data_IF_624835095112
#
_entry.id   IF_624835095112
#
_cell.length_a   1.000
_cell.length_b   1.000
_cell.length_c   1.000
_cell.angle_alpha   90.00
_cell.angle_beta   90.00
_cell.angle_gamma   90.00
#
_symmetry.space_group_name_H-M   'P 1'
#
loop_
_entity.id
_entity.type
_entity.pdbx_description
1 polymer ?
#
# COMPACT_ATOMS: atom_id res chain seq x y z
N UNK A 1 25.50 -8.70 8.35
CA UNK A 1 24.36 -8.14 7.88
C UNK A 1 23.00 -8.30 7.95
N UNK A 2 23.00 -9.29 7.69
CA UNK A 2 21.71 -9.93 7.38
C UNK A 2 21.12 -10.19 8.56
N UNK A 3 21.00 -10.70 9.74
CA UNK A 3 20.52 -10.91 11.34
C UNK A 3 20.10 -9.20 11.59
N UNK A 4 20.64 -8.30 11.22
CA UNK A 4 20.57 -6.90 11.73
C UNK A 4 19.11 -6.34 10.96
N UNK A 5 18.98 -6.89 9.90
CA UNK A 5 18.08 -6.53 9.42
C UNK A 5 16.66 -7.36 9.35
N UNK A 6 16.70 -8.30 9.25
CA UNK A 6 15.96 -9.20 9.50
C UNK A 6 15.22 -8.80 11.19
N UNK A 7 16.01 -8.83 12.00
CA UNK A 7 15.46 -7.89 13.83
C UNK A 7 14.53 -6.54 13.57
N UNK A 8 15.19 -5.86 12.66
CA UNK A 8 14.80 -4.42 12.31
C UNK A 8 13.38 -4.76 11.34
N UNK A 9 13.43 -5.60 10.38
CA UNK A 9 12.21 -5.96 9.81
C UNK A 9 10.96 -6.50 10.88
N UNK A 10 11.55 -7.34 11.74
CA UNK A 10 10.51 -7.99 12.92
C UNK A 10 9.92 -6.81 13.81
N UNK A 11 10.84 -5.73 13.86
CA UNK A 11 10.02 -4.49 14.90
C UNK A 11 9.51 -3.97 14.39
N UNK A 12 9.49 -3.33 12.98
CA UNK A 12 8.80 -2.95 12.21
C UNK A 12 7.48 -3.09 11.96
N UNK A 13 7.58 -4.53 11.62
CA UNK A 13 6.23 -5.78 11.38
C UNK A 13 5.19 -5.53 12.56
N UNK A 14 5.78 -5.45 13.65
CA UNK A 14 4.92 -5.44 15.18
C UNK A 14 4.48 -4.21 15.43
N UNK A 15 5.09 -2.73 15.16
CA UNK A 15 4.97 -1.70 15.08
C UNK A 15 3.72 -1.33 14.19
N UNK A 16 3.45 -1.95 12.96
CA UNK A 16 2.72 -1.47 12.11
C UNK A 16 1.46 -2.82 11.93
N UNK A 17 1.36 -3.71 12.91
CA UNK A 17 0.46 -4.85 13.10
C UNK A 17 -0.52 -4.03 13.08
N UNK A 18 -1.47 -2.84 13.39
CA UNK A 18 -2.44 -2.87 13.75
C UNK A 18 -3.26 -2.00 12.33
N UNK A 19 -2.37 -1.41 11.33
CA UNK A 19 -2.38 -0.48 10.02
C UNK A 19 -2.71 -2.04 9.22
N UNK A 20 -1.57 -2.91 9.62
CA UNK A 20 -1.93 -4.19 8.24
C UNK A 20 -3.13 -4.84 8.84
N UNK A 21 -3.26 -4.93 10.11
CA UNK A 21 -5.27 -5.56 9.92
C UNK A 21 -6.32 -5.14 9.98
N UNK A 22 -5.87 -4.02 9.68
CA UNK A 22 -7.14 -2.96 9.55
C UNK A 22 -7.04 -2.80 7.83
N UNK A 23 -6.16 -3.00 7.18
CA UNK A 23 -5.85 -3.59 5.48
C UNK A 23 -6.13 -4.74 5.21
N UNK A 24 -5.81 -5.58 5.65
CA UNK A 24 -6.84 -6.62 5.96
C UNK A 24 -7.99 -7.18 6.02
N UNK A 25 -8.53 -6.54 6.67
CA UNK A 25 -9.83 -6.41 7.15
C UNK A 25 -10.83 -5.39 5.82
N UNK A 26 -9.95 -4.77 5.66
CA UNK A 26 -10.50 -3.65 4.35
C UNK A 26 -10.49 -4.79 3.11
N UNK A 27 -9.32 -5.09 2.39
CA UNK A 27 -9.10 -5.86 1.24
C UNK A 27 -9.84 -7.21 1.02
N UNK A 28 -10.12 -8.06 2.45
CA UNK A 28 -10.55 -9.33 2.43
C UNK A 28 -12.40 -9.33 2.04
N UNK A 29 -12.97 -8.18 1.59
CA UNK A 29 -14.26 -7.88 1.36
C UNK A 29 -14.55 -8.57 0.04
N UNK A 30 -13.18 -8.79 -0.70
CA UNK A 30 -13.53 -8.78 -2.01
C UNK A 30 -12.97 -10.31 -2.56
N UNK A 31 -12.46 -11.49 -1.89
CA UNK A 31 -11.94 -12.90 -1.98
C UNK A 31 -13.41 -13.39 -1.96
N UNK A 32 -14.24 -13.48 -1.21
CA UNK A 32 -15.04 -14.37 -0.89
C UNK A 32 -15.78 -14.46 -2.53
N UNK A 33 -16.14 -13.77 -3.43
CA UNK A 33 -16.65 -14.00 -4.52
C UNK A 33 -16.52 -14.90 -5.42
N UNK A 34 -14.95 -14.93 -5.56
CA UNK A 34 -13.81 -15.34 -6.16
C UNK A 34 -13.83 -16.79 -5.75
N UNK A 35 -13.77 -17.13 -4.47
CA UNK A 35 -14.13 -18.25 -3.29
C UNK A 35 -14.93 -18.69 -4.41
N UNK A 36 -16.16 -18.30 -3.81
CA UNK A 36 -17.44 -18.94 -3.99
C UNK A 36 -17.51 -19.42 -5.80
N UNK A 37 -16.70 -18.37 -6.09
CA UNK A 37 -16.91 -18.88 -8.29
C UNK A 37 -16.11 -19.80 -8.72
N UNK A 38 -14.89 -19.69 -8.05
CA UNK A 38 -13.68 -20.88 -7.83
C UNK A 38 -14.45 -22.52 -7.17
N UNK A 39 -15.26 -22.22 -6.43
CA UNK A 39 -16.21 -23.62 -5.72
C UNK A 39 -17.19 -24.31 -6.12
N UNK A 40 -17.85 -23.01 -7.54
CA UNK A 40 -18.62 -23.56 -8.49
C UNK A 40 -18.25 -24.12 -9.27
N UNK A 41 -17.04 -23.69 -10.24
CA UNK A 41 -16.43 -24.52 -11.21
C UNK A 41 -15.70 -25.56 -10.81
N UNK A 42 -15.27 -25.69 -9.67
CA UNK A 42 -14.76 -27.37 -9.07
C UNK A 42 -16.14 -27.80 -9.42
N UNK A 43 -17.24 -27.78 -8.25
CA UNK A 43 -18.08 -28.99 -7.92
C UNK A 43 -18.76 -29.25 -9.53
N UNK A 44 -18.94 -28.13 -10.77
CA UNK A 44 -19.18 -28.80 -11.71
C UNK A 44 -17.86 -29.93 -12.63
N UNK A 45 -16.87 -29.13 -12.66
CA UNK A 45 -15.72 -30.32 -13.27
C UNK A 45 -15.74 -31.39 -12.56
N UNK A 46 -16.14 -31.21 -10.81
CA UNK A 46 -16.27 -33.07 -10.34
C UNK A 46 -17.56 -33.54 -10.80
N UNK A 47 -18.56 -32.87 -11.52
CA UNK A 47 -19.89 -33.59 -11.46
C UNK A 47 -19.79 -34.61 -12.21
N UNK A 48 -20.31 -35.44 -11.59
CA UNK A 48 -20.63 -36.76 -11.88
C UNK A 48 -19.67 -38.15 -12.12
N UNK A 49 -17.94 -37.29 -11.71
CA UNK A 49 -17.22 -37.75 -10.92
C UNK A 49 -16.89 -38.53 -9.72
N UNK A 50 -17.67 -37.84 -8.56
CA UNK A 50 -18.38 -38.17 -7.21
C UNK A 50 -19.42 -37.66 -6.90
N UNK A 51 -19.70 -38.65 -5.67
CA UNK A 51 -20.88 -38.45 -5.15
C UNK A 51 -21.67 -36.96 -5.14
N UNK A 52 -22.92 -36.82 -5.19
CA UNK A 52 -23.45 -35.79 -5.46
C UNK A 52 -23.30 -35.26 -3.87
N UNK A 53 -23.75 -35.76 -2.69
CA UNK A 53 -24.34 -35.66 -1.53
C UNK A 53 -22.65 -35.46 -0.61
N UNK A 54 -21.48 -35.59 -0.99
CA UNK A 54 -20.17 -35.13 -0.82
C UNK A 54 -19.89 -33.37 -1.53
N UNK A 55 -19.89 -33.38 -2.47
CA UNK A 55 -20.04 -31.98 -3.53
C UNK A 55 -21.10 -31.19 -2.62
N UNK A 56 -22.19 -31.73 -2.66
CA UNK A 56 -23.45 -30.78 -1.34
C UNK A 56 -22.71 -30.29 -0.33
N UNK A 57 -22.12 -31.41 0.58
CA UNK A 57 -21.28 -30.80 1.91
C UNK A 57 -20.17 -30.02 1.87
N UNK A 58 -19.29 -30.39 0.91
CA UNK A 58 -18.34 -29.60 0.66
C UNK A 58 -18.64 -28.11 0.39
N UNK A 59 -19.73 -27.94 -0.38
CA UNK A 59 -20.00 -26.20 -0.84
C UNK A 59 -20.41 -25.51 0.47
N UNK A 60 -21.66 -26.59 1.07
CA UNK A 60 -22.27 -26.37 1.96
C UNK A 60 -20.91 -26.03 3.31
N UNK A 61 -20.25 -26.48 3.16
CA UNK A 61 -19.05 -26.17 4.41
C UNK A 61 -18.16 -24.64 3.73
N UNK A 62 -17.98 -24.50 2.34
CA UNK A 62 -17.32 -23.46 2.37
C UNK A 62 -18.21 -22.05 2.30
N UNK A 63 -19.90 -22.39 1.78
CA UNK A 63 -20.76 -21.10 2.37
C UNK A 63 -20.38 -20.76 3.78
N UNK A 64 -20.55 -21.87 4.36
CA UNK A 64 -20.62 -21.33 5.91
C UNK A 64 -19.03 -20.46 5.75
N UNK A 65 -17.80 -21.20 6.06
CA UNK A 65 -16.63 -20.58 6.12
C UNK A 65 -17.02 -19.39 5.57
N UNK A 66 -17.29 -19.19 4.36
CA UNK A 66 -17.68 -17.78 3.66
C UNK A 66 -18.35 -16.55 4.12
N UNK A 67 -19.74 -16.84 4.66
CA UNK A 67 -20.18 -16.39 5.68
C UNK A 67 -19.67 -16.23 6.83
N UNK A 68 -19.13 -16.73 7.63
CA UNK A 68 -18.03 -16.66 8.78
C UNK A 68 -17.21 -15.76 8.96
N UNK A 69 -16.79 -15.76 7.69
CA UNK A 69 -15.86 -14.55 7.11
C UNK A 69 -16.07 -12.99 6.57
N UNK A 70 -17.52 -13.23 6.34
CA UNK A 70 -18.21 -11.81 5.98
C UNK A 70 -18.91 -11.24 7.03
N UNK A 71 -19.25 -11.81 7.98
CA UNK A 71 -19.77 -12.11 9.26
C UNK A 71 -18.49 -11.34 10.43
N UNK A 72 -17.27 -11.68 9.86
CA UNK A 72 -15.82 -11.36 10.93
C UNK A 72 -15.75 -9.73 10.19
N UNK A 73 -15.59 -9.98 9.46
CA UNK A 73 -15.53 -8.38 8.41
C UNK A 73 -16.71 -7.46 8.49
N UNK A 74 -17.51 -7.85 8.60
CA UNK A 74 -18.57 -6.44 9.14
C UNK A 74 -18.63 -6.48 10.88
N UNK A 75 -18.19 -7.22 11.66
CA UNK A 75 -18.34 -7.31 12.91
C UNK A 75 -16.77 -6.17 13.25
N UNK A 76 -15.73 -6.45 12.71
CA UNK A 76 -14.34 -5.88 12.43
C UNK A 76 -14.85 -4.44 12.47
N UNK A 77 -15.59 -3.95 11.02
CA UNK A 77 -16.31 -2.75 10.67
C UNK A 77 -16.89 -2.06 11.73
N UNK A 78 -17.62 -2.66 12.32
CA UNK A 78 -18.36 -2.33 13.50
C UNK A 78 -18.09 -1.51 14.78
N UNK A 79 -17.02 -2.56 15.01
CA UNK A 79 -16.43 -2.72 16.66
C UNK A 79 -15.37 -1.50 16.62
N UNK A 80 -14.77 -1.49 14.90
CA UNK A 80 -13.53 -0.34 15.16
C UNK A 80 -12.37 -0.50 15.74
N UNK A 81 -11.84 -1.65 16.35
CA UNK A 81 -11.07 -2.02 16.96
C UNK A 81 -10.01 -1.12 17.36
N UNK A 82 -9.43 -0.84 18.74
CA UNK A 82 -8.34 -0.05 18.63
C UNK A 82 -7.02 -1.17 18.31
N UNK A 83 -5.59 -0.69 18.68
CA UNK A 83 -4.34 -1.02 18.27
C UNK A 83 -4.10 -2.26 19.22
N UNK A 84 -4.39 -2.05 20.39
CA UNK A 84 -4.33 -3.36 21.39
C UNK A 84 -5.19 -5.28 21.28
N UNK A 85 -6.25 -4.72 20.15
CA UNK A 85 -7.21 -5.85 19.63
C UNK A 85 -6.54 -6.29 18.57
N UNK A 86 -5.41 -5.54 17.60
CA UNK A 86 -5.55 -6.07 16.57
C UNK A 86 -4.73 -7.70 16.20
N UNK A 87 -3.84 -8.02 17.09
CA UNK A 87 -3.03 -9.45 17.08
C UNK A 87 -4.37 -10.34 17.45
N UNK A 88 -5.12 -10.42 18.31
CA UNK A 88 -6.73 -10.90 18.39
C UNK A 88 -7.72 -11.03 16.98
N UNK A 89 -7.65 -9.82 16.70
CA UNK A 89 -8.40 -10.04 14.92
C UNK A 89 -7.88 -10.59 14.12
N UNK A 90 -6.44 -10.30 14.16
CA UNK A 90 -5.39 -11.28 13.04
C UNK A 90 -5.46 -12.42 13.09
N UNK A 91 -5.88 -13.72 14.64
CA UNK A 91 -6.08 -14.23 15.20
C UNK A 91 -7.19 -15.14 14.65
N UNK A 92 -8.17 -14.18 14.85
CA UNK A 92 -9.57 -14.64 13.96
C UNK A 92 -9.89 -15.05 12.81
N UNK A 93 -8.96 -13.52 12.31
CA UNK A 93 -8.57 -14.16 10.79
C UNK A 93 -8.32 -15.21 10.36
N UNK A 94 -7.02 -15.45 10.72
CA UNK A 94 -6.18 -17.01 10.62
C UNK A 94 -6.97 -18.21 10.25
N UNK A 95 -7.78 -17.75 11.87
CA UNK A 95 -8.88 -19.00 12.18
C UNK A 95 -9.89 -19.24 11.01
N UNK A 96 -10.18 -18.07 10.16
CA UNK A 96 -11.28 -18.33 9.33
C UNK A 96 -10.47 -18.96 7.81
N UNK A 97 -9.23 -18.36 7.72
CA UNK A 97 -8.40 -18.78 6.65
C UNK A 97 -7.99 -20.24 6.61
N UNK A 98 -7.98 -20.96 8.27
CA UNK A 98 -7.54 -22.54 8.33
C UNK A 98 -8.62 -22.77 7.70
N UNK A 99 -10.12 -22.88 7.96
CA UNK A 99 -11.02 -22.97 7.71
C UNK A 99 -11.50 -23.25 6.48
N UNK A 100 -11.44 -22.06 5.16
CA UNK A 100 -11.29 -22.33 4.02
C UNK A 100 -9.84 -23.29 3.27
N UNK A 101 -9.36 -22.82 4.31
CA UNK A 101 -8.04 -23.97 3.57
C UNK A 101 -8.47 -25.65 3.80
N UNK A 102 -8.53 -25.83 5.07
CA UNK A 102 -9.28 -27.26 5.06
C UNK A 102 -10.44 -27.64 4.29
N UNK A 103 -10.90 -26.86 3.79
CA UNK A 103 -12.17 -27.20 2.98
C UNK A 103 -11.77 -27.90 1.81
N UNK A 104 -10.66 -27.03 1.18
CA UNK A 104 -10.47 -26.74 -0.10
C UNK A 104 -8.82 -28.13 0.33
N UNK A 105 -8.24 -28.79 1.52
CA UNK A 105 -7.21 -29.54 1.75
C UNK A 105 -8.25 -30.89 1.61
N UNK A 106 -8.85 -31.26 2.63
CA UNK A 106 -10.04 -31.82 2.90
C UNK A 106 -11.03 -32.87 1.20
N UNK A 107 -11.08 -31.98 0.64
CA UNK A 107 -11.11 -32.50 -0.40
C UNK A 107 -10.90 -33.44 -1.43
N UNK A 108 -8.85 -33.31 -1.29
CA UNK A 108 -8.21 -34.48 -1.63
C UNK A 108 -8.10 -35.45 -0.95
N UNK A 109 -8.52 -35.72 0.52
CA UNK A 109 -8.62 -36.85 1.14
C UNK A 109 -10.14 -37.53 1.67
N UNK A 110 -11.05 -37.08 0.83
CA UNK A 110 -12.39 -36.84 1.19
C UNK A 110 -13.45 -37.64 -0.45
N UNK A 111 -12.78 -36.53 -1.39
CA UNK A 111 -12.94 -36.86 -2.89
C UNK A 111 -11.87 -38.19 -3.77
N UNK A 112 -11.37 -38.76 -2.90
CA UNK A 112 -10.09 -39.59 -3.39
C UNK A 112 -10.81 -41.07 -2.73
N UNK A 113 -11.56 -41.70 -3.73
CA UNK A 113 -10.85 -42.61 -4.60
C UNK A 113 -11.88 -43.17 -5.57
N UNK A 114 -11.51 -43.81 -6.69
CA UNK A 114 -11.69 -45.34 -7.46
C UNK A 114 -11.25 -44.87 -8.91
N UNK A 115 -10.63 -44.98 -9.54
CA UNK A 115 -9.92 -46.32 -10.73
C UNK A 115 -10.01 -45.05 -12.01
N UNK A 116 -9.95 -44.35 -11.80
CA UNK A 116 -9.56 -43.58 -13.54
C UNK A 116 -8.55 -42.55 -13.49
N UNK A 117 -7.53 -42.64 -14.69
CA UNK A 117 -6.39 -41.88 -14.43
C UNK A 117 -6.51 -40.07 -14.94
N UNK A 118 -7.72 -40.11 -15.04
CA UNK A 118 -8.09 -38.41 -15.10
C UNK A 118 -8.13 -37.51 -13.71
N UNK A 119 -8.43 -38.06 -12.90
CA UNK A 119 -8.63 -37.87 -11.34
C UNK A 119 -7.28 -36.85 -11.07
N UNK A 120 -6.08 -37.63 -11.25
CA UNK A 120 -4.81 -37.30 -10.74
C UNK A 120 -4.17 -36.35 -11.17
N UNK A 121 -4.80 -35.52 -11.81
CA UNK A 121 -4.21 -34.36 -12.21
C UNK A 121 -5.29 -33.37 -12.52
N UNK A 122 -6.30 -33.57 -12.45
CA UNK A 122 -7.34 -32.39 -12.16
C UNK A 122 -7.72 -31.72 -11.00
N UNK A 123 -7.57 -32.30 -9.90
CA UNK A 123 -7.25 -32.40 -8.56
C UNK A 123 -6.27 -31.30 -8.05
N UNK A 124 -5.02 -31.52 -8.22
CA UNK A 124 -3.64 -30.89 -8.15
C UNK A 124 -4.04 -28.98 -9.00
N UNK A 125 -4.22 -29.69 -10.15
CA UNK A 125 -4.53 -28.18 -11.15
C UNK A 125 -5.40 -27.13 -10.43
N UNK A 126 -6.90 -27.98 -10.19
CA UNK A 126 -7.81 -27.21 -9.38
C UNK A 126 -7.46 -26.67 -7.91
N UNK A 127 -6.82 -27.40 -7.31
CA UNK A 127 -6.28 -26.90 -5.82
C UNK A 127 -5.09 -25.55 -6.26
N UNK A 128 -4.12 -25.64 -7.46
CA UNK A 128 -3.28 -24.92 -7.46
C UNK A 128 -3.74 -23.34 -8.13
N UNK A 129 -5.06 -23.60 -8.96
CA UNK A 129 -5.77 -22.18 -9.39
C UNK A 129 -6.63 -21.29 -8.25
N UNK A 130 -7.41 -22.26 -7.14
CA UNK A 130 -7.38 -21.40 -5.92
C UNK A 130 -6.13 -20.88 -5.39
N UNK A 131 -5.09 -21.34 -4.75
CA UNK A 131 -3.95 -21.37 -4.32
C UNK A 131 -3.46 -19.97 -5.07
N UNK A 132 -3.59 -19.45 -6.48
CA UNK A 132 -3.02 -18.36 -7.11
C UNK A 132 -3.98 -17.60 -7.16
N UNK A 133 -5.66 -17.22 -6.37
CA UNK A 133 -6.03 -16.49 -6.61
C UNK A 133 -6.05 -15.14 -5.56
N UNK A 134 -6.27 -15.69 -4.69
CA UNK A 134 -6.40 -15.12 -3.19
C UNK A 134 -4.93 -14.27 -2.71
N UNK A 135 -3.78 -13.94 -3.57
CA UNK A 135 -2.42 -13.05 -2.75
C UNK A 135 -2.80 -11.80 -2.46
N UNK A 136 -3.69 -11.07 -2.82
CA UNK A 136 -3.52 -9.37 -2.56
C UNK A 136 -4.02 -9.41 -1.90
N UNK A 137 -5.43 -10.20 -1.11
CA UNK A 137 -6.28 -9.31 -0.14
C UNK A 137 -5.49 -10.29 1.36
N UNK A 138 -4.44 -11.12 1.09
CA UNK A 138 -3.84 -11.54 2.48
C UNK A 138 -2.82 -10.98 2.96
N UNK A 139 -2.06 -10.39 1.67
CA UNK A 139 -0.75 -9.39 1.72
C UNK A 139 -0.27 -8.81 2.98
N UNK A 140 -1.62 -8.04 3.94
CA UNK A 140 -1.03 -7.64 4.89
C UNK A 140 -0.42 -8.62 6.44
N UNK A 141 -0.82 -9.88 5.90
CA UNK A 141 -1.05 -10.88 7.72
C UNK A 141 0.12 -12.22 6.79
N UNK A 142 1.08 -12.61 6.99
CA UNK A 142 1.90 -13.74 6.34
C UNK A 142 1.69 -15.15 7.42
N UNK A 143 0.88 -14.75 8.42
CA UNK A 143 0.21 -15.82 9.29
C UNK A 143 -1.33 -16.32 8.62
N UNK A 144 -1.93 -15.33 8.33
CA UNK A 144 -3.55 -15.53 7.80
C UNK A 144 -3.08 -16.30 6.36
N UNK A 145 -1.87 -16.36 5.56
CA UNK A 145 -1.67 -17.03 4.39
C UNK A 145 -1.08 -18.07 4.78
N UNK A 146 -0.03 -18.55 5.90
CA UNK A 146 -0.06 -20.00 6.05
C UNK A 146 -0.94 -20.87 6.93
N UNK A 147 -1.58 -19.83 7.50
CA UNK A 147 -2.90 -20.98 7.55
C UNK A 147 -4.24 -21.09 6.62
N UNK A 148 -4.45 -20.41 5.78
CA UNK A 148 -5.04 -20.67 4.33
C UNK A 148 -3.71 -22.36 3.40
N UNK A 149 -2.76 -22.11 3.24
CA UNK A 149 -2.04 -23.27 2.23
C UNK A 149 -2.07 -23.62 2.83
N UNK A 150 -0.96 -24.07 4.20
CA UNK A 150 -1.01 -25.24 4.84
C UNK A 150 -1.87 -26.16 4.74
N UNK A 151 -2.95 -25.96 5.39
CA UNK A 151 -4.45 -27.10 5.35
C UNK A 151 -4.76 -27.35 4.06
N UNK A 152 -3.98 -26.67 2.76
CA UNK A 152 -4.43 -27.31 1.44
C UNK A 152 -3.65 -28.10 0.86
N UNK A 153 -2.05 -27.38 1.27
CA UNK A 153 -1.13 -28.41 0.52
C UNK A 153 -0.16 -29.61 1.26
N UNK A 154 -0.57 -29.55 2.45
CA UNK A 154 0.16 -30.94 3.33
C UNK A 154 -0.46 -31.36 3.11
N UNK A 155 -1.93 -31.93 3.63
CA UNK A 155 -2.38 -32.99 3.11
C UNK A 155 -2.21 -33.68 2.08
N UNK A 156 -1.82 -33.44 0.95
CA UNK A 156 -1.64 -32.97 -0.44
C UNK A 156 -0.37 -33.94 -0.69
N UNK A 157 1.22 -33.26 0.11
CA UNK A 157 2.05 -33.28 -0.13
C UNK A 157 2.35 -34.99 0.93
N UNK A 158 1.79 -35.04 1.89
CA UNK A 158 2.11 -36.25 2.58
C UNK A 158 1.21 -37.60 1.90
N UNK A 159 -0.10 -37.31 1.30
CA UNK A 159 -0.69 -38.25 0.55
C UNK A 159 0.15 -38.51 -0.69
N UNK A 160 1.01 -37.81 -1.62
CA UNK A 160 1.65 -38.35 -2.74
C UNK A 160 2.69 -38.88 -2.17
N UNK A 161 3.56 -38.75 -1.02
CA UNK A 161 4.30 -39.64 -0.57
C UNK A 161 4.66 -40.63 -0.37
N UNK A 162 3.17 -40.82 0.47
CA UNK A 162 3.08 -42.00 0.91
C UNK A 162 2.40 -43.34 -0.14
N UNK A 163 2.00 -42.70 -0.67
CA UNK A 163 1.67 -43.84 -2.37
C UNK A 163 3.02 -44.11 -2.75
N UNK A 164 3.95 -43.13 -2.50
CA UNK A 164 5.36 -43.90 -3.28
C UNK A 164 5.06 -44.03 -4.73
N UNK A 165 6.07 -44.47 -5.75
CA UNK A 165 6.53 -44.17 -6.86
C UNK A 165 6.53 -42.86 -7.66
N UNK A 166 7.54 -43.13 -8.60
CA UNK A 166 8.54 -41.87 -8.79
C UNK A 166 7.73 -40.70 -9.69
N UNK A 167 6.26 -41.00 -9.78
CA UNK A 167 5.65 -39.93 -10.64
C UNK A 167 4.54 -38.65 -9.37
N UNK A 168 4.34 -39.64 -8.11
CA UNK A 168 3.74 -39.62 -6.57
C UNK A 168 5.12 -38.53 -6.36
N UNK A 169 6.10 -38.60 -6.28
CA UNK A 169 7.58 -37.89 -5.32
C UNK A 169 7.30 -37.17 -6.33
N UNK A 170 7.75 -37.35 -7.38
CA UNK A 170 8.03 -36.13 -8.65
C UNK A 170 6.87 -34.54 -7.96
N UNK A 171 5.53 -35.52 -8.19
CA UNK A 171 4.66 -34.16 -7.92
C UNK A 171 4.47 -33.45 -6.70
N UNK A 172 4.77 -34.36 -5.30
CA UNK A 172 5.20 -34.22 -4.14
C UNK A 172 5.90 -33.14 -4.14
N UNK A 173 7.29 -33.54 -4.98
CA UNK A 173 8.83 -32.33 -4.45
C UNK A 173 7.94 -30.79 -5.29
N UNK A 174 7.17 -31.04 -6.34
CA UNK A 174 6.56 -30.03 -7.35
C UNK A 174 5.81 -28.87 -6.50
N UNK A 175 5.15 -29.85 -5.60
CA UNK A 175 3.61 -29.32 -5.03
C UNK A 175 4.82 -28.35 -3.72
N UNK A 176 5.61 -29.08 -3.42
CA UNK A 176 6.66 -28.40 -2.16
C UNK A 176 6.71 -27.31 -2.74
N UNK A 177 7.88 -27.39 -3.77
CA UNK A 177 8.66 -26.51 -3.78
C UNK A 177 7.39 -25.16 -4.19
N UNK A 178 6.40 -25.46 -5.33
CA UNK A 178 5.44 -24.44 -5.67
C UNK A 178 5.03 -23.42 -4.09
N UNK A 179 4.47 -24.62 -3.23
CA UNK A 179 4.15 -23.99 -1.84
C UNK A 179 4.91 -23.26 -1.36
N UNK A 180 6.38 -23.35 -1.06
CA UNK A 180 7.33 -22.46 -0.45
C UNK A 180 7.80 -21.33 -1.53
N UNK A 181 7.97 -21.20 -3.02
CA UNK A 181 7.90 -20.42 -3.14
C UNK A 181 6.25 -19.25 -4.02
N UNK A 182 5.66 -19.95 -3.07
CA UNK A 182 3.99 -18.84 -2.95
C UNK A 182 4.17 -18.19 -1.84
N UNK A 183 4.57 -19.22 -0.43
CA UNK A 183 4.92 -18.48 0.89
C UNK A 183 6.30 -17.63 0.36
N UNK A 184 7.47 -17.76 -0.32
CA UNK A 184 8.36 -16.67 -0.34
C UNK A 184 7.89 -15.62 -1.03
N UNK A 185 6.64 -15.44 -2.17
CA UNK A 185 6.82 -14.22 -2.94
C UNK A 185 5.34 -13.75 -2.07
N UNK A 186 4.67 -14.25 -1.24
CA UNK A 186 3.92 -13.50 -0.22
C UNK A 186 4.34 -12.73 0.73
N UNK A 187 5.60 -13.49 1.73
CA UNK A 187 6.44 -12.31 2.83
C UNK A 187 7.28 -11.51 1.78
N UNK A 188 7.64 -11.35 0.39
CA UNK A 188 7.96 -10.38 -0.17
C UNK A 188 7.03 -9.14 -0.49
N UNK A 189 5.82 -9.56 -0.94
CA UNK A 189 4.57 -8.49 -0.55
C UNK A 189 4.72 -7.86 0.69
N UNK A 190 4.54 -8.82 1.54
CA UNK A 190 4.44 -8.34 2.82
C UNK A 190 5.27 -7.18 3.52
N UNK A 191 6.39 -7.05 2.82
CA UNK A 191 7.98 -6.54 2.56
C UNK A 191 7.37 -5.70 2.31
N UNK A 192 7.10 -5.53 1.34
CA UNK A 192 7.04 -4.30 0.24
C UNK A 192 5.93 -3.05 0.81
N UNK A 193 5.04 -3.99 1.20
CA UNK A 193 3.20 -3.33 2.02
C UNK A 193 3.74 -2.59 3.26
N UNK A 194 4.77 -3.19 4.18
CA UNK A 194 5.31 -2.18 5.43
C UNK A 194 6.34 -1.39 5.21
N UNK A 195 6.96 -1.91 4.08
CA UNK A 195 8.51 -0.39 3.54
C UNK A 195 7.15 0.66 3.13
N UNK A 196 6.24 0.67 2.15
CA UNK A 196 5.38 1.24 1.76
C UNK A 196 4.33 2.17 2.76
N UNK A 197 4.26 1.41 3.76
CA UNK A 197 3.43 2.33 5.21
C UNK A 197 3.89 2.93 5.86
N UNK A 198 5.52 2.61 6.06
CA UNK A 198 6.66 3.32 6.88
C UNK A 198 7.05 4.57 5.96
N UNK A 199 7.24 4.30 4.54
CA UNK A 199 7.44 5.20 3.61
C UNK A 199 6.35 6.87 3.78
N UNK A 200 5.24 6.28 3.56
CA UNK A 200 3.67 7.18 3.76
C UNK A 200 4.21 7.63 5.14
N UNK A 201 3.93 7.49 6.47
CA UNK A 201 4.33 7.61 7.38
C UNK A 201 5.76 8.75 7.51
N UNK A 202 6.95 8.50 7.06
CA UNK A 202 7.81 9.02 6.97
C UNK A 202 7.50 10.87 6.09
N UNK A 203 7.04 10.31 5.11
CA UNK A 203 6.50 11.42 4.22
C UNK A 203 5.74 11.88 5.16
N UNK A 204 4.49 12.02 5.85
CA UNK A 204 3.41 12.42 6.29
C UNK A 204 4.10 13.75 7.59
N UNK A 205 5.26 13.08 8.36
CA UNK A 205 5.83 13.72 9.29
C UNK A 205 6.58 14.70 8.58
N UNK A 206 7.70 14.54 7.50
CA UNK A 206 8.20 15.40 6.82
C UNK A 206 7.27 16.69 6.20
N UNK A 207 6.47 16.37 6.04
CA UNK A 207 5.33 17.34 4.80
C UNK A 207 4.84 18.43 6.46
N UNK A 208 4.46 17.93 7.76
CA UNK A 208 4.58 18.52 9.05
C UNK A 208 5.61 19.31 9.39
N UNK A 209 6.67 18.71 8.96
CA UNK A 209 8.00 19.76 9.72
C UNK A 209 8.57 20.90 8.45
N UNK A 210 8.08 20.56 7.17
CA UNK A 210 7.93 21.74 6.25
C UNK A 210 6.99 22.95 6.70
N UNK A 211 5.68 22.03 6.84
CA UNK A 211 4.46 23.14 7.25
C UNK A 211 5.28 24.16 8.40
N UNK A 212 6.03 23.38 9.84
CA UNK A 212 5.68 24.39 10.89
C UNK A 212 7.02 24.89 10.46
N UNK A 213 8.07 24.72 10.05
CA UNK A 213 9.00 25.99 9.50
C UNK A 213 8.40 26.89 8.77
N UNK A 214 7.44 26.70 7.57
CA UNK A 214 6.85 27.83 6.54
C UNK A 214 6.30 28.36 7.65
N UNK A 215 5.15 28.28 8.61
CA UNK A 215 4.86 28.52 9.39
C UNK A 215 5.14 29.70 10.65
N UNK A 216 6.58 29.34 10.54
CA UNK A 216 7.87 30.31 11.71
C UNK A 216 8.29 31.07 11.07
N UNK A 217 8.85 30.57 9.45
CA UNK A 217 9.51 31.72 8.80
C UNK A 217 8.01 32.57 8.04
N UNK A 218 6.92 32.63 8.06
CA UNK A 218 5.79 33.51 7.53
C UNK A 218 5.62 34.30 8.52
N UNK A 219 5.30 34.23 10.14
CA UNK A 219 5.85 34.58 10.91
C UNK A 219 6.73 35.58 11.62
N UNK A 220 7.74 34.92 11.42
CA UNK A 220 9.16 36.01 11.61
C UNK A 220 9.08 37.35 10.61
N UNK A 221 8.79 37.02 9.05
CA UNK A 221 8.49 37.56 8.09
C UNK A 221 7.40 38.88 8.60
N UNK A 222 6.38 38.62 8.81
CA UNK A 222 5.40 39.26 9.45
C UNK A 222 5.63 39.95 10.46
N UNK A 223 6.66 39.54 11.53
CA UNK A 223 6.44 40.09 12.68
C UNK A 223 7.67 41.22 12.74
N UNK A 224 8.93 40.88 11.73
CA UNK A 224 9.93 41.89 11.35
C UNK A 224 9.59 42.85 10.11
N UNK A 225 8.63 42.87 9.95
CA UNK A 225 7.92 43.86 8.65
C UNK A 225 8.96 43.83 7.32
N UNK A 226 9.53 42.49 7.20
CA UNK A 226 10.58 42.14 6.20
C UNK A 226 10.17 41.24 5.08
N UNK A 227 10.17 42.24 3.83
CA UNK A 227 9.47 41.40 2.45
C UNK A 227 10.58 40.65 1.44
N UNK A 228 10.42 39.74 1.41
CA UNK A 228 10.85 38.72 0.41
C UNK A 228 10.42 38.66 -0.71
N UNK A 229 11.47 38.93 -1.87
CA UNK A 229 10.62 38.62 -3.39
C UNK A 229 11.60 37.67 -3.76
N UNK A 230 11.38 36.90 -4.74
CA UNK A 230 11.89 35.90 -5.79
C UNK A 230 11.77 35.73 -7.12
N UNK A 231 12.99 36.30 -7.99
CA UNK A 231 12.84 36.51 -9.21
C UNK A 231 13.58 35.37 -9.66
N UNK A 232 12.74 34.40 -10.89
CA UNK A 232 13.52 33.67 -11.32
C UNK A 232 14.00 34.70 -12.66
N UNK A 233 14.97 34.58 -12.73
CA UNK A 233 15.76 35.48 -14.21
C UNK A 233 16.00 34.77 -15.56
N UNK A 234 15.50 33.23 -15.81
CA UNK A 234 15.29 32.81 -16.85
C UNK A 234 13.57 32.75 -17.22
N UNK A 235 12.34 32.49 -16.45
CA UNK A 235 11.16 32.41 -16.93
C UNK A 235 10.68 33.86 -16.61
N UNK A 236 11.07 34.68 -16.44
CA UNK A 236 10.89 36.56 -15.87
C UNK A 236 9.69 36.17 -14.82
N UNK A 237 9.07 35.29 -14.38
CA UNK A 237 8.55 35.48 -13.20
C UNK A 237 8.61 36.05 -11.93
N UNK A 238 8.02 36.68 -11.33
CA UNK A 238 8.64 37.20 -9.81
C UNK A 238 7.17 36.50 -8.79
N UNK A 239 7.64 35.96 -7.55
CA UNK A 239 7.01 35.45 -7.09
C UNK A 239 6.94 36.73 -5.68
N UNK A 240 6.06 36.77 -5.24
CA UNK A 240 5.88 38.35 -4.48
C UNK A 240 5.05 37.83 -2.81
N UNK A 241 5.78 38.06 -1.64
CA UNK A 241 5.06 37.59 -0.37
C UNK A 241 3.47 38.38 -0.54
N UNK A 242 2.80 37.69 0.35
CA UNK A 242 1.46 38.31 0.36
C UNK A 242 1.63 39.83 1.18
N UNK A 243 2.98 40.27 2.04
CA UNK A 243 3.09 41.70 2.70
C UNK A 243 3.19 42.57 1.54
N UNK A 244 3.77 41.94 0.26
CA UNK A 244 4.08 43.08 -0.89
C UNK A 244 2.63 44.44 -1.12
N UNK A 245 1.66 43.68 -1.27
CA UNK A 245 0.20 44.36 -1.20
C UNK A 245 0.19 45.19 -0.02
N UNK A 246 0.68 44.99 1.42
CA UNK A 246 0.68 45.34 2.51
C UNK A 246 1.78 46.97 2.14
N UNK A 247 2.38 46.86 1.58
CA UNK A 247 3.84 47.96 1.79
C UNK A 247 3.10 48.81 0.34
N UNK A 248 2.36 48.62 -0.42
CA UNK A 248 2.28 49.30 -1.96
C UNK A 248 1.08 49.76 -1.65
N UNK A 249 -0.38 49.22 -0.20
CA UNK A 249 -1.46 49.83 -0.46
C UNK A 249 -2.45 49.62 -1.12
N UNK A 250 -2.16 48.25 -1.85
CA UNK A 250 -2.93 47.96 -2.76
C UNK A 250 -4.03 46.34 -2.21
N UNK A 251 -4.99 46.25 -2.19
CA UNK A 251 -5.50 45.58 -1.41
C UNK A 251 -5.33 44.11 -1.83
N UNK A 252 -5.45 42.81 -1.01
CA UNK A 252 -4.96 41.64 -0.67
C UNK A 252 -4.55 40.66 -2.52
N UNK A 253 -5.37 40.61 -3.80
CA UNK A 253 -4.92 40.59 -5.08
C UNK A 253 -3.41 40.37 -5.49
N UNK A 254 -2.93 39.43 -5.01
CA UNK A 254 -1.46 39.33 -5.14
C UNK A 254 -1.36 38.63 -6.81
N UNK A 255 -0.90 40.20 -7.59
CA UNK A 255 -0.70 39.60 -9.11
C UNK A 255 0.13 38.95 -9.07
N UNK A 256 0.97 37.96 -9.73
CA UNK A 256 1.87 37.45 -10.09
C UNK A 256 2.71 38.82 -11.16
N UNK A 257 3.76 39.19 -10.77
CA UNK A 257 4.17 40.87 -11.39
C UNK A 257 5.66 39.83 -12.05
N UNK A 258 5.56 40.59 -12.94
CA UNK A 258 6.95 40.78 -13.87
C UNK A 258 7.82 41.38 -13.85
N UNK A 259 9.18 41.25 -13.78
CA UNK A 259 9.74 42.20 -13.37
C UNK A 259 9.50 43.66 -14.25
N UNK A 260 9.60 43.59 -15.76
CA UNK A 260 8.78 44.95 -15.96
C UNK A 260 8.22 45.05 -15.62
N UNK A 261 6.83 44.27 -14.92
CA UNK A 261 5.99 45.34 -14.15
C UNK A 261 6.61 46.12 -12.69
N UNK A 262 7.35 45.12 -12.38
CA UNK A 262 7.71 45.98 -11.22
C UNK A 262 8.73 47.07 -11.24
N UNK A 263 9.52 46.89 -12.56
CA UNK A 263 10.65 48.23 -12.71
C UNK A 263 10.04 49.54 -13.56
N UNK A 264 8.40 49.10 -14.01
CA UNK A 264 7.17 50.33 -14.12
C UNK A 264 7.25 50.98 -12.93
N UNK A 265 7.29 50.49 -11.35
CA UNK A 265 6.78 51.31 -10.45
C UNK A 265 8.30 51.99 -10.19
N UNK A 266 9.22 52.02 -10.59
CA UNK A 266 10.56 52.67 -10.10
C UNK A 266 10.49 53.46 -10.78
N UNK A 267 10.84 55.18 -10.33
CA UNK A 267 10.69 56.48 -10.55
C UNK A 267 11.61 56.68 -12.00
N UNK A 268 10.97 57.34 -13.00
CA UNK A 268 12.11 57.23 -14.03
C UNK A 268 13.20 57.75 -14.09
N UNK A 269 13.42 58.70 -13.54
CA UNK A 269 15.10 59.50 -13.01
C UNK A 269 16.25 58.13 -12.13
N UNK A 270 15.56 57.42 -11.53
CA UNK A 270 16.15 56.71 -10.70
C UNK A 270 16.14 54.89 -11.16
N UNK A 271 15.48 54.77 -12.35
CA UNK A 271 15.71 53.61 -13.59
C UNK A 271 17.15 53.19 -13.84
N UNK A 272 17.70 54.18 -14.39
CA UNK A 272 18.75 54.07 -14.98
C UNK A 272 20.29 53.68 -14.22
N UNK A 273 19.91 53.87 -12.92
CA UNK A 273 20.83 53.47 -11.93
C UNK A 273 20.35 52.14 -11.28
N UNK A 274 19.44 51.70 -11.09
CA UNK A 274 18.81 50.33 -10.82
C UNK A 274 19.22 49.04 -11.91
N UNK A 275 19.02 49.38 -13.24
CA UNK A 275 19.19 48.40 -14.51
C UNK A 275 20.42 48.56 -14.42
N UNK A 276 21.33 49.60 -14.04
CA UNK A 276 22.95 49.02 -14.23
C UNK A 276 23.65 48.43 -13.03
N UNK A 277 23.42 48.53 -11.38
CA UNK A 277 23.19 47.87 -10.39
C UNK A 277 23.20 46.34 -10.59
N UNK A 278 22.03 46.14 -10.81
CA UNK A 278 21.24 44.55 -11.61
C UNK A 278 22.05 43.76 -12.42
N UNK A 279 22.08 44.87 -13.34
CA UNK A 279 23.56 44.17 -14.83
C UNK A 279 24.73 43.80 -14.34
N UNK A 280 25.12 44.45 -13.46
CA UNK A 280 26.65 44.37 -12.59
C UNK A 280 26.70 43.24 -12.03
N UNK A 281 25.35 42.88 -11.14
CA UNK A 281 25.09 41.92 -9.94
C UNK A 281 24.66 40.78 -11.05
N UNK A 282 24.34 40.77 -12.04
CA UNK A 282 24.08 39.30 -13.24
C UNK A 282 25.29 39.14 -13.99
N UNK A 283 26.14 39.56 -14.24
CA UNK A 283 27.75 39.57 -15.46
C UNK A 283 28.08 39.12 -13.96
N UNK A 284 28.28 38.73 -12.88
CA UNK A 284 28.68 38.34 -11.93
C UNK A 284 30.32 39.53 -11.31
N UNK A 285 29.84 40.32 -11.18
CA UNK A 285 30.49 41.46 -10.67
C UNK A 285 30.52 41.16 -9.01
N UNK A 286 28.99 41.28 -8.71
CA UNK A 286 29.34 40.71 -7.26
C UNK A 286 27.89 40.48 -6.96
N UNK A 287 28.08 39.23 -5.45
CA UNK A 287 26.94 38.11 -5.13
C UNK A 287 25.81 38.95 -4.07
N UNK A 288 25.56 39.78 -4.20
CA UNK A 288 25.23 40.89 -3.82
C UNK A 288 24.54 42.58 -3.97
N UNK A 289 23.60 42.77 -4.52
CA UNK A 289 23.32 43.87 -4.85
C UNK A 289 22.39 44.91 -3.71
N UNK A 290 22.35 46.21 -3.30
CA UNK A 290 21.93 47.24 -2.61
C UNK A 290 21.63 48.08 -3.69
N UNK A 291 20.32 48.35 -3.71
CA UNK A 291 19.60 49.69 -4.11
C UNK A 291 18.53 50.19 -3.46
N UNK A 292 19.12 51.22 -3.49
CA UNK A 292 17.90 52.56 -2.86
C UNK A 292 16.91 53.29 -3.74
N UNK A 293 15.77 53.55 -3.98
CA UNK A 293 14.63 54.28 -5.23
C UNK A 293 13.34 54.60 -4.90
N UNK A 294 12.81 55.64 -5.77
CA UNK A 294 11.69 55.50 -5.24
C UNK A 294 10.51 54.85 -6.06
N UNK A 295 9.81 54.80 -5.70
CA UNK A 295 8.69 53.52 -5.88
C UNK A 295 6.82 54.63 -6.13
N UNK A 296 6.64 54.33 -7.06
CA UNK A 296 5.18 54.80 -7.49
C UNK A 296 3.99 54.46 -6.46
N UNK A 297 3.54 54.71 -6.05
CA UNK A 297 2.04 54.36 -5.11
C UNK A 297 1.34 54.03 -5.84
N UNK A 298 0.72 52.82 -5.75
CA UNK A 298 -0.43 52.54 -6.98
C UNK A 298 -1.82 52.94 -7.04
N UNK A 299 -1.83 54.25 -5.47
CA UNK A 299 -3.22 54.52 -5.26
C UNK A 299 -3.86 55.68 -5.79
#
# INVERSE_FOLDING_TARGET
>A
MTASRAAIGAISSAEFLPQRVSLLYRLSGNDVPAILLTSAVAAFALWGYISENLIVAWLIWLVLASLVRILLNRAYRMRRPGPEAAARWEGFFCLTSALIGTAWGLTVMLLYPERAQFHEILLPFLIGSVAMGLPPALAPSPKSFACLIVPIFAPLIGLLFSQGGAFNTSAGILILVFSAVLLALYVSSNQTLIETLRFSRENELLLEQVKEQKERLDLALEAANILIWDWDARRTSVLLDGSWAIILRVGKETRALTLDELAQMVHPDDMPKVKQALSDCLNGGESEYLAVHRVKTLA
#
